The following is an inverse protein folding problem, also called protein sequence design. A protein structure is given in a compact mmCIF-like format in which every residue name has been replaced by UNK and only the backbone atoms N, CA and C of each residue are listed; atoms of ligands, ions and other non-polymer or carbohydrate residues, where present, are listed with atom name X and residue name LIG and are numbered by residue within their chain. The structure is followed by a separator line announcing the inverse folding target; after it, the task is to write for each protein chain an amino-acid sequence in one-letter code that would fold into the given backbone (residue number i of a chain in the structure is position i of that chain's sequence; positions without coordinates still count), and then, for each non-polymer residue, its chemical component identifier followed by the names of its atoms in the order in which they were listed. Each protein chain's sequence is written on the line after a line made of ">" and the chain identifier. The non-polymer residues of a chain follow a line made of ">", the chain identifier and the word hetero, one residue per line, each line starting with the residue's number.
data_IF_897749284901
#
_entry.id   IF_897749284901
#
_cell.length_a   1.000
_cell.length_b   1.000
_cell.length_c   1.000
_cell.angle_alpha   90.00
_cell.angle_beta   90.00
_cell.angle_gamma   90.00
#
_symmetry.space_group_name_H-M   'P 1'
#
loop_
_entity.id
_entity.type
_entity.pdbx_description
1 polymer ?
#
# COMPACT_ATOMS: atom_id res chain seq x y z
N UNK A 1 -3.16 -12.32 13.50
CA UNK A 1 -4.28 -13.47 13.11
C UNK A 1 -3.96 -14.02 11.46
N UNK A 2 -3.86 -13.15 10.34
CA UNK A 2 -2.94 -13.25 9.07
C UNK A 2 -1.55 -13.32 9.42
N UNK A 3 -0.65 -13.12 10.29
CA UNK A 3 0.71 -13.51 10.40
C UNK A 3 1.24 -14.79 10.46
N UNK A 4 0.28 -15.90 10.87
CA UNK A 4 0.07 -17.32 11.78
C UNK A 4 -0.24 -18.55 11.05
N UNK A 5 -1.75 -17.83 10.12
CA UNK A 5 -2.67 -18.81 9.71
C UNK A 5 -2.43 -18.47 8.07
N UNK A 6 -1.98 -19.74 7.30
CA UNK A 6 -2.38 -19.56 5.79
C UNK A 6 -3.77 -18.19 5.76
N UNK A 7 -4.08 -18.09 4.24
CA UNK A 7 -5.46 -16.90 4.43
C UNK A 7 -6.17 -17.77 4.18
N UNK A 8 -6.28 -19.03 3.89
CA UNK A 8 -6.98 -20.33 3.19
C UNK A 8 -7.59 -21.05 4.97
N UNK A 9 -6.78 -20.82 5.78
CA UNK A 9 -6.95 -21.21 7.09
C UNK A 9 -7.47 -20.35 8.15
N UNK A 10 -7.62 -19.50 7.87
CA UNK A 10 -8.34 -18.10 8.49
C UNK A 10 -9.56 -17.83 8.10
N UNK A 11 -10.77 -18.15 9.13
CA UNK A 11 -12.23 -18.65 9.34
C UNK A 11 -13.09 -17.08 9.39
N UNK A 12 -13.88 -16.45 8.71
CA UNK A 12 -14.55 -15.21 9.53
C UNK A 12 -15.09 -15.35 11.02
N UNK A 13 -15.57 -16.46 11.50
CA UNK A 13 -15.33 -16.46 13.03
C UNK A 13 -14.12 -16.30 13.67
N UNK A 14 -13.50 -16.82 13.58
CA UNK A 14 -11.98 -16.50 14.22
C UNK A 14 -11.72 -15.01 14.59
N UNK A 15 -12.26 -14.15 13.18
CA UNK A 15 -12.03 -13.03 13.27
C UNK A 15 -12.94 -12.11 13.76
N UNK A 16 -13.75 -12.38 13.71
CA UNK A 16 -15.21 -11.80 14.69
C UNK A 16 -14.84 -12.32 15.62
N UNK A 17 -14.60 -13.35 16.30
CA UNK A 17 -14.22 -13.27 18.00
C UNK A 17 -12.65 -12.77 17.79
N UNK A 18 -11.77 -12.15 17.49
CA UNK A 18 -10.50 -11.74 17.63
C UNK A 18 -11.26 -9.95 17.94
N UNK A 19 -11.98 -9.69 16.96
CA UNK A 19 -12.35 -8.39 16.79
C UNK A 19 -13.14 -8.13 17.76
N UNK A 20 -13.90 -8.63 18.69
CA UNK A 20 -14.85 -8.56 19.41
C UNK A 20 -16.10 -8.39 19.27
N UNK A 21 -16.36 -8.60 17.72
CA UNK A 21 -17.51 -8.20 17.14
C UNK A 21 -18.81 -9.72 16.46
N UNK A 22 -20.08 -9.20 16.64
CA UNK A 22 -20.83 -10.19 16.23
C UNK A 22 -20.62 -10.65 15.07
N UNK A 23 -21.44 -12.52 14.40
CA UNK A 23 -20.54 -12.40 13.26
C UNK A 23 -21.50 -12.40 12.19
N UNK A 24 -22.44 -11.76 12.76
CA UNK A 24 -23.80 -11.36 11.74
C UNK A 24 -23.00 -9.52 11.34
N UNK A 25 -22.45 -9.03 12.13
CA UNK A 25 -21.86 -7.65 11.63
C UNK A 25 -20.71 -7.68 10.95
N UNK A 26 -20.13 -8.44 10.93
CA UNK A 26 -19.09 -8.83 9.92
C UNK A 26 -19.48 -9.00 8.37
N UNK A 27 -20.26 -10.06 8.29
CA UNK A 27 -20.65 -10.73 7.30
C UNK A 27 -22.23 -9.53 6.63
N UNK A 28 -22.35 -8.18 7.56
CA UNK A 28 -22.90 -7.49 6.59
C UNK A 28 -22.33 -6.01 6.42
N UNK A 29 -20.63 -6.00 6.94
CA UNK A 29 -19.98 -5.61 5.96
C UNK A 29 -19.23 -6.11 4.79
N UNK A 30 -19.11 -7.30 4.84
CA UNK A 30 -18.05 -8.23 4.14
C UNK A 30 -18.98 -9.42 3.68
N UNK A 31 -18.63 -10.02 2.34
CA UNK A 31 -19.85 -10.76 2.19
C UNK A 31 -18.89 -11.70 1.96
N UNK A 32 -17.87 -11.89 2.05
CA UNK A 32 -16.56 -13.21 2.54
C UNK A 32 -15.24 -12.81 3.09
N UNK A 33 -14.57 -13.76 3.08
CA UNK A 33 -12.98 -13.31 3.75
C UNK A 33 -12.49 -12.59 2.69
N UNK A 34 -12.15 -12.49 1.22
CA UNK A 34 -11.73 -12.02 0.26
C UNK A 34 -12.10 -10.38 0.23
N UNK A 35 -13.62 -10.24 0.51
CA UNK A 35 -13.77 -8.71 0.30
C UNK A 35 -13.25 -7.98 1.95
N UNK A 36 -13.20 -8.91 2.93
CA UNK A 36 -12.89 -8.07 3.91
C UNK A 36 -11.20 -7.95 3.91
N UNK A 37 -10.26 -9.35 3.90
CA UNK A 37 -9.12 -9.10 3.95
C UNK A 37 -8.59 -7.60 2.92
N UNK A 38 -9.21 -7.34 1.42
CA UNK A 38 -8.90 -6.47 0.35
C UNK A 38 -9.19 -5.00 1.23
N UNK A 39 -10.80 -5.23 2.06
CA UNK A 39 -10.80 -4.06 3.00
C UNK A 39 -9.46 -3.66 3.27
N UNK A 40 -9.25 -4.45 4.23
CA UNK A 40 -8.24 -4.04 5.55
C UNK A 40 -6.70 -4.00 4.53
N UNK A 41 -6.67 -4.62 3.51
CA UNK A 41 -5.22 -4.08 2.60
C UNK A 41 -5.15 -2.68 2.05
N UNK A 42 -6.19 -2.50 1.26
CA UNK A 42 -6.78 -0.95 0.87
C UNK A 42 -6.86 0.12 1.94
N UNK A 43 -7.06 -0.25 2.84
CA UNK A 43 -7.03 0.50 4.16
C UNK A 43 -5.57 0.87 4.53
N UNK A 44 -4.54 0.34 4.31
CA UNK A 44 -3.34 0.57 4.88
C UNK A 44 -2.24 1.10 3.36
N UNK A 45 -3.20 0.59 2.12
CA UNK A 45 -2.41 1.51 1.17
C UNK A 45 -2.95 2.52 1.03
N UNK A 46 -4.05 3.03 1.71
CA UNK A 46 -5.05 4.59 1.45
C UNK A 46 -4.03 5.37 2.38
N UNK A 47 -3.57 4.77 3.41
CA UNK A 47 -3.34 5.22 4.49
C UNK A 47 -1.50 5.65 4.30
N UNK A 48 -0.80 4.50 3.63
CA UNK A 48 0.56 4.97 3.30
C UNK A 48 0.59 5.86 2.23
N UNK A 49 -0.18 6.07 1.42
CA UNK A 49 -0.40 7.24 -0.04
C UNK A 49 -0.87 8.66 0.78
N UNK A 50 -1.82 8.73 1.87
CA UNK A 50 -1.78 10.00 2.74
C UNK A 50 -0.23 10.22 3.61
N UNK A 51 -0.25 9.32 4.43
CA UNK A 51 1.66 9.69 4.62
C UNK A 51 1.97 9.96 3.52
N UNK A 52 2.63 9.65 2.35
CA UNK A 52 3.73 9.83 1.26
C UNK A 52 3.43 11.54 0.92
N UNK A 53 2.06 11.43 0.87
CA UNK A 53 1.37 12.97 0.53
C UNK A 53 1.46 14.23 1.02
N UNK A 54 1.39 13.67 2.46
CA UNK A 54 1.23 14.96 3.22
C UNK A 54 3.17 14.89 3.84
N UNK A 55 3.82 14.05 4.04
CA UNK A 55 5.40 14.44 4.11
C UNK A 55 6.23 14.79 3.00
N UNK A 56 5.76 14.66 2.02
CA UNK A 56 6.19 15.16 0.35
C UNK A 56 5.97 16.90 0.59
N UNK A 57 4.71 17.27 0.45
CA UNK A 57 4.07 18.55 1.25
C UNK A 57 4.58 19.33 1.70
N UNK A 58 4.83 18.65 2.87
CA UNK A 58 5.70 20.01 3.61
C UNK A 58 7.25 19.88 3.89
N UNK A 59 7.75 19.74 2.80
CA UNK A 59 9.07 19.39 2.53
C UNK A 59 9.57 20.52 1.58
N UNK A 60 10.40 21.48 1.60
CA UNK A 60 10.70 23.00 0.69
C UNK A 60 11.28 22.63 -0.69
N UNK A 61 12.19 21.37 -1.18
CA UNK A 61 12.84 20.93 -2.01
C UNK A 61 12.48 19.68 -2.55
N UNK A 62 13.01 19.30 -3.62
CA UNK A 62 12.28 17.87 -4.62
C UNK A 62 13.70 16.81 -3.62
N UNK A 63 14.84 17.24 -3.43
CA UNK A 63 15.75 16.53 -2.43
C UNK A 63 14.98 16.03 -1.13
N UNK A 64 14.50 17.14 -0.11
CA UNK A 64 13.73 16.58 1.06
C UNK A 64 12.34 16.28 1.15
N UNK A 65 11.53 16.74 -0.24
CA UNK A 65 10.48 15.99 -0.15
C UNK A 65 10.56 14.00 -0.67
N UNK A 66 11.56 14.01 -1.55
CA UNK A 66 12.37 12.39 -2.14
C UNK A 66 12.57 11.78 -0.52
N UNK A 67 13.44 12.55 0.08
CA UNK A 67 13.86 11.75 1.38
C UNK A 67 12.69 11.50 2.52
N UNK A 68 11.32 12.53 2.54
CA UNK A 68 10.85 12.12 3.40
C UNK A 68 10.26 10.82 3.27
N UNK A 69 9.59 11.45 1.96
CA UNK A 69 9.17 9.80 1.06
C UNK A 69 9.74 8.28 1.31
N UNK A 70 10.79 8.44 1.17
CA UNK A 70 11.54 7.37 1.83
C UNK A 70 11.76 7.12 2.81
N UNK A 71 11.64 7.84 3.82
CA UNK A 71 11.59 7.61 5.66
C UNK A 71 10.01 7.19 5.78
N UNK A 72 9.01 7.60 5.37
CA UNK A 72 7.87 7.46 5.85
C UNK A 72 7.50 6.18 4.86
N UNK A 73 8.14 5.33 4.14
CA UNK A 73 7.75 4.11 3.39
C UNK A 73 8.59 3.46 4.20
N UNK A 74 9.71 3.45 4.78
CA UNK A 74 10.39 2.77 5.75
C UNK A 74 9.82 2.66 6.84
N UNK A 75 9.60 3.62 7.50
CA UNK A 75 8.63 3.86 8.87
C UNK A 75 7.47 2.85 9.00
N UNK A 76 6.40 3.00 8.06
CA UNK A 76 5.31 2.58 7.97
C UNK A 76 5.66 0.76 7.67
N UNK A 77 6.24 0.54 6.90
CA UNK A 77 6.83 -1.06 7.29
C UNK A 77 7.21 -1.71 7.74
N UNK A 78 8.19 -0.76 9.21
CA UNK A 78 8.71 -1.12 10.19
C UNK A 78 7.73 -1.49 11.35
N UNK A 79 6.51 -0.07 10.94
CA UNK A 79 5.82 -0.65 12.34
C UNK A 79 4.46 -1.60 11.93
N UNK A 80 4.53 -2.02 10.64
CA UNK A 80 3.51 -2.84 10.34
C UNK A 80 4.06 -4.18 9.30
N UNK A 81 4.72 -4.90 9.80
CA UNK A 81 5.52 -5.93 9.42
C UNK A 81 4.60 -7.00 8.59
N UNK A 82 3.03 -6.74 9.22
CA UNK A 82 2.13 -7.79 8.26
C UNK A 82 1.56 -7.51 7.14
N UNK A 83 1.66 -5.91 7.17
CA UNK A 83 1.13 -5.61 6.08
C UNK A 83 2.40 -5.18 5.10
N UNK A 84 3.37 -5.13 5.27
CA UNK A 84 4.39 -5.36 4.60
C UNK A 84 4.71 -6.94 3.56
N UNK A 85 4.38 -7.78 4.41
CA UNK A 85 4.35 -9.01 3.59
C UNK A 85 2.95 -9.55 2.53
N UNK A 86 1.63 -8.93 3.48
CA UNK A 86 0.84 -9.12 2.62
C UNK A 86 0.72 -8.45 0.87
N UNK A 87 1.24 -7.29 1.33
CA UNK A 87 1.69 -6.08 0.02
C UNK A 87 2.67 -7.13 -0.88
N UNK A 88 3.59 -7.38 -0.58
CA UNK A 88 4.67 -8.09 -1.20
C UNK A 88 3.64 -9.80 -2.20
N UNK A 89 3.03 -10.25 -1.18
CA UNK A 89 2.17 -11.29 -1.80
C UNK A 89 1.21 -11.08 -3.15
N UNK A 90 0.57 -9.93 -2.84
CA UNK A 90 -0.14 -9.55 -3.59
C UNK A 90 0.52 -8.71 -4.94
N UNK A 91 1.42 -8.25 -5.01
CA UNK A 91 1.82 -7.39 -5.92
C UNK A 91 2.83 -9.04 -6.83
N UNK A 92 3.31 -10.27 -6.67
CA UNK A 92 3.57 -10.89 -7.13
C UNK A 92 2.64 -11.50 -8.17
N UNK A 93 1.46 -11.54 -7.02
CA UNK A 93 0.28 -12.13 -7.86
C UNK A 93 -0.66 -11.51 -8.65
N UNK A 94 -0.74 -10.58 -8.49
CA UNK A 94 -1.33 -8.96 -9.55
C UNK A 94 -0.99 -8.81 -10.85
N UNK A 95 0.48 -9.62 -10.93
CA UNK A 95 0.77 -8.96 -12.10
C UNK A 95 0.46 -10.66 -13.13
N UNK A 96 -0.32 -11.38 -12.43
CA UNK A 96 -0.61 -12.88 -13.64
C UNK A 96 -2.15 -12.70 -13.14
N UNK A 97 -3.31 -12.04 -12.46
CA UNK A 97 -4.21 -12.13 -12.06
C UNK A 97 -5.47 -10.98 -12.90
N UNK A 98 -6.74 -11.45 -12.63
CA UNK A 98 -7.68 -10.47 -13.77
C UNK A 98 -8.95 -10.44 -12.91
N UNK A 99 -8.59 -10.83 -11.40
CA UNK A 99 -9.78 -10.42 -10.04
C UNK A 99 -10.71 -8.92 -10.42
N UNK A 100 -11.31 -8.15 -10.03
CA UNK A 100 -11.54 -7.04 -9.81
C UNK A 100 -11.10 -6.16 -8.70
N UNK A 101 -10.78 -7.06 -7.09
CA UNK A 101 -9.79 -6.51 -6.48
C UNK A 101 -8.37 -6.79 -6.72
N UNK A 102 -8.08 -7.36 -7.62
CA UNK A 102 -6.35 -7.18 -8.13
C UNK A 102 -6.29 -5.64 -9.27
N UNK A 103 -7.34 -5.54 -9.98
CA UNK A 103 -7.19 -4.54 -10.60
C UNK A 103 -7.63 -3.09 -10.20
N UNK A 104 -8.07 -3.38 -8.66
CA UNK A 104 -8.08 -2.20 -7.73
C UNK A 104 -6.73 -2.43 -6.98
N UNK A 105 -5.97 -3.46 -6.69
CA UNK A 105 -4.51 -3.46 -6.38
C UNK A 105 -4.02 -2.43 -6.90
N UNK A 106 -3.67 -2.83 -8.36
CA UNK A 106 -2.95 -2.35 -9.32
C UNK A 106 -3.18 -0.56 -9.43
N UNK A 107 -4.40 -0.34 -9.81
CA UNK A 107 -4.92 1.31 -9.49
C UNK A 107 -4.24 2.18 -8.10
N UNK A 108 -4.24 1.38 -6.89
CA UNK A 108 -4.09 1.85 -5.54
C UNK A 108 -2.54 2.14 -5.63
N UNK A 109 -1.85 0.92 -6.10
CA UNK A 109 -0.81 0.82 -6.42
C UNK A 109 0.13 2.17 -7.34
N UNK A 110 -0.74 1.97 -8.47
CA UNK A 110 -0.46 2.71 -9.10
C UNK A 110 -0.14 4.64 -8.81
N UNK A 111 -0.97 4.75 -7.46
CA UNK A 111 -0.68 6.32 -6.92
C UNK A 111 0.06 6.83 -6.07
N UNK A 112 0.69 5.32 -5.56
CA UNK A 112 2.19 5.67 -4.52
C UNK A 112 3.21 6.21 -5.86
N UNK A 113 3.67 5.25 -6.86
CA UNK A 113 4.32 5.22 -7.78
C UNK A 113 4.40 6.64 -8.59
N UNK A 114 2.80 6.90 -8.90
CA UNK A 114 2.74 8.35 -9.60
C UNK A 114 2.71 9.51 -8.50
N UNK A 115 2.96 9.47 -7.26
CA UNK A 115 3.21 10.82 -6.13
C UNK A 115 5.06 10.57 -6.10
N UNK A 116 5.52 10.13 -6.30
CA UNK A 116 7.24 9.54 -6.01
C UNK A 116 7.96 10.07 -7.36
N UNK A 117 7.19 9.57 -8.35
CA UNK A 117 7.75 10.40 -9.86
C UNK A 117 7.21 11.69 -9.82
N UNK A 118 6.29 12.60 -9.58
CA UNK A 118 6.03 13.90 -9.18
C UNK A 118 7.35 14.63 -9.03
N UNK A 119 7.56 13.80 -7.45
CA UNK A 119 9.03 14.51 -6.78
C UNK A 119 10.17 14.38 -8.18
N UNK A 120 10.25 12.86 -8.41
CA UNK A 120 11.19 12.86 -9.29
C UNK A 120 11.69 13.67 -10.85
N UNK A 121 10.62 14.27 -11.00
CA UNK A 121 9.90 15.02 -11.93
C UNK A 121 10.47 16.51 -11.56
N UNK A 122 10.20 16.50 -11.00
CA UNK A 122 10.69 18.24 -9.91
C UNK A 122 11.67 18.35 -9.78
N UNK A 123 12.27 17.54 -9.27
CA UNK A 123 13.81 17.64 -8.60
C UNK A 123 14.95 17.39 -10.62
N UNK A 124 14.70 16.58 -11.30
CA UNK A 124 15.04 16.88 -12.40
C UNK A 124 14.64 18.23 -13.45
N UNK A 125 13.31 18.69 -13.67
CA UNK A 125 13.34 20.01 -13.75
C UNK A 125 14.26 21.08 -12.84
N UNK A 126 14.20 20.75 -11.95
CA UNK A 126 15.35 21.83 -10.92
C UNK A 126 16.48 21.75 -11.33
N UNK A 127 17.52 20.46 -11.89
CA UNK A 127 18.54 19.97 -12.09
C UNK A 127 19.36 19.38 -10.92
N UNK A 128 18.39 18.70 -9.93
CA UNK A 128 19.31 18.06 -8.36
C UNK A 128 19.06 16.75 -8.67
N UNK A 129 17.85 15.52 -9.44
CA UNK A 129 18.33 14.56 -9.83
C UNK A 129 18.34 14.43 -11.45
N UNK A 130 19.17 13.32 -11.66
CA UNK A 130 19.08 12.72 -12.83
C UNK A 130 18.31 11.74 -13.08
N UNK A 131 16.92 12.08 -13.75
CA UNK A 131 15.99 10.83 -14.42
C UNK A 131 15.62 10.78 -16.04
N UNK A 132 15.81 9.77 -16.31
CA UNK A 132 15.88 9.35 -17.43
C UNK A 132 14.18 9.32 -17.77
N UNK A 133 13.57 8.10 -16.82
CA UNK A 133 12.14 7.93 -17.06
C UNK A 133 11.55 7.92 -15.42
N UNK A 134 10.99 8.96 -15.25
CA UNK A 134 10.07 8.92 -14.01
C UNK A 134 9.57 8.07 -12.73
N UNK A 135 8.63 7.43 -14.11
CA UNK A 135 8.08 6.26 -13.22
C UNK A 135 8.39 4.73 -13.12
N UNK A 136 9.38 4.92 -14.01
CA UNK A 136 10.05 3.64 -14.10
C UNK A 136 11.06 3.16 -12.55
N UNK A 137 11.58 4.53 -12.65
CA UNK A 137 12.06 5.02 -11.58
C UNK A 137 11.97 5.18 -10.23
N UNK A 138 10.86 5.83 -10.16
CA UNK A 138 9.66 5.33 -8.93
C UNK A 138 9.57 4.23 -8.62
N UNK A 139 8.97 3.33 -9.60
CA UNK A 139 8.84 1.96 -8.88
C UNK A 139 9.88 1.08 -8.30
N UNK A 140 11.11 1.80 -8.65
CA UNK A 140 12.25 1.04 -7.86
C UNK A 140 12.07 1.36 -6.34
N UNK A 141 11.40 2.39 -5.87
CA UNK A 141 11.49 3.16 -4.43
C UNK A 141 9.77 2.43 -4.08
N UNK A 142 9.10 1.86 -4.68
CA UNK A 142 7.73 1.03 -4.26
C UNK A 142 7.67 -0.30 -3.36
#
# INVERSE_FOLDING_TARGET
>A
MFEQKRFDEVLMEDIARAASVAKGTLYSHFADKEELYFAVVFDGICRLNARLKQEASDASDPTAQLRAMVHAIVSFFADDRVFFRLMSAEDARSATGRSDHRRRWSKQRHGQTHAIAEVLEAGARAGVFRVTHAHVQAEILR
#
